data_IF_928704675884
#
_entry.id   IF_928704675884
#
_cell.length_a   1.000
_cell.length_b   1.000
_cell.length_c   1.000
_cell.angle_alpha   90.00
_cell.angle_beta   90.00
_cell.angle_gamma   90.00
#
_symmetry.space_group_name_H-M   'P 1'
#
loop_
_entity.id
_entity.type
_entity.pdbx_description
1 polymer ?
#
# COMPACT_ATOMS: atom_id res chain seq x y z
N UNK A 1 49.70 -31.95 -11.36
CA UNK A 1 49.16 -30.70 -11.23
C UNK A 1 47.62 -31.01 -10.38
N UNK A 2 47.81 -30.36 -8.74
CA UNK A 2 46.92 -30.54 -7.81
C UNK A 2 45.99 -30.23 -7.56
N UNK A 3 44.32 -30.36 -7.06
CA UNK A 3 43.49 -29.67 -7.17
C UNK A 3 43.28 -28.71 -6.06
N UNK A 4 43.16 -27.34 -5.94
CA UNK A 4 42.52 -26.77 -4.77
C UNK A 4 41.24 -26.77 -4.55
N UNK A 5 41.02 -27.73 -3.14
CA UNK A 5 39.65 -27.73 -2.82
C UNK A 5 39.47 -26.02 -1.95
N UNK A 6 38.70 -25.18 -2.39
CA UNK A 6 37.79 -23.90 -1.36
C UNK A 6 37.08 -24.69 -0.65
N UNK A 7 37.79 -24.07 0.70
CA UNK A 7 36.74 -23.81 2.17
C UNK A 7 35.63 -23.04 2.04
N UNK A 8 34.73 -23.80 2.44
CA UNK A 8 33.30 -23.56 2.79
C UNK A 8 33.24 -22.09 3.94
N UNK A 9 32.34 -21.11 3.94
CA UNK A 9 32.12 -19.92 4.79
C UNK A 9 31.67 -20.42 6.24
N UNK A 10 31.74 -22.04 6.67
CA UNK A 10 31.45 -22.48 7.80
C UNK A 10 32.57 -23.13 9.01
N UNK A 11 34.02 -23.21 8.41
CA UNK A 11 35.41 -23.64 8.44
C UNK A 11 36.08 -22.37 8.96
N UNK A 12 35.46 -21.19 8.76
CA UNK A 12 36.38 -19.92 8.63
C UNK A 12 36.20 -19.13 10.11
N UNK A 13 35.52 -19.81 10.95
CA UNK A 13 34.46 -18.98 12.01
C UNK A 13 34.98 -19.96 13.36
N UNK A 14 35.71 -21.13 13.58
CA UNK A 14 36.12 -21.76 14.26
C UNK A 14 38.09 -21.67 14.28
N UNK A 15 38.43 -20.68 14.23
CA UNK A 15 40.14 -20.94 14.25
C UNK A 15 40.49 -19.30 14.84
N UNK A 16 40.08 -19.00 15.51
CA UNK A 16 40.17 -17.53 16.44
C UNK A 16 39.64 -17.35 17.82
N UNK A 17 40.43 -17.88 18.38
CA UNK A 17 40.44 -16.94 20.32
C UNK A 17 40.85 -18.48 20.78
N UNK A 18 42.35 -18.71 21.39
CA UNK A 18 42.83 -18.67 22.75
C UNK A 18 43.97 -18.19 22.48
N UNK A 19 44.37 -17.01 23.22
CA UNK A 19 45.45 -16.97 24.10
C UNK A 19 45.12 -15.65 25.35
N UNK A 20 45.39 -16.83 26.41
CA UNK A 20 44.96 -15.92 28.16
C UNK A 20 45.32 -14.59 27.91
N UNK A 21 44.74 -14.81 29.48
CA UNK A 21 45.43 -14.23 30.98
C UNK A 21 44.84 -14.75 31.53
N UNK A 22 45.49 -15.26 32.86
CA UNK A 22 44.81 -15.94 34.18
C UNK A 22 44.80 -14.78 35.22
N UNK A 23 43.86 -14.78 35.94
CA UNK A 23 43.98 -13.94 37.22
C UNK A 23 42.94 -14.41 38.66
N UNK A 24 43.73 -15.07 39.27
CA UNK A 24 42.52 -15.38 40.54
C UNK A 24 41.63 -14.41 41.16
N UNK A 25 40.43 -15.09 41.48
CA UNK A 25 39.24 -14.60 41.98
C UNK A 25 38.53 -15.47 43.04
N UNK A 26 39.42 -16.15 44.10
CA UNK A 26 38.72 -17.03 45.07
C UNK A 26 37.26 -16.59 45.57
N UNK A 27 36.51 -17.30 45.99
CA UNK A 27 35.29 -17.14 46.58
C UNK A 27 34.22 -16.22 46.08
N UNK A 28 33.60 -16.89 45.65
CA UNK A 28 31.94 -16.43 45.97
C UNK A 28 31.21 -17.49 45.51
N UNK A 29 29.84 -17.91 46.35
CA UNK A 29 29.20 -18.95 46.23
C UNK A 29 28.35 -19.17 44.34
N UNK A 30 28.55 -20.12 44.12
CA UNK A 30 27.84 -20.09 42.83
C UNK A 30 26.54 -20.47 42.56
N UNK A 31 25.69 -20.20 43.20
CA UNK A 31 24.30 -20.63 43.69
C UNK A 31 23.37 -19.39 43.48
N UNK A 32 23.47 -18.09 43.12
CA UNK A 32 22.79 -16.69 42.93
C UNK A 32 22.80 -16.70 41.81
N UNK A 33 22.97 -17.34 40.74
CA UNK A 33 22.95 -16.57 39.38
C UNK A 33 22.10 -17.40 38.72
N UNK A 34 21.40 -18.19 38.99
CA UNK A 34 20.63 -18.86 37.99
C UNK A 34 19.12 -19.08 38.23
N UNK A 35 18.65 -17.69 38.88
CA UNK A 35 16.77 -17.40 38.57
C UNK A 35 16.73 -16.07 37.80
N UNK A 36 16.72 -16.25 36.75
CA UNK A 36 16.05 -14.57 35.85
C UNK A 36 16.44 -14.45 34.42
N UNK A 37 17.36 -15.69 33.46
CA UNK A 37 17.39 -15.36 32.60
C UNK A 37 16.20 -16.94 31.88
N UNK A 38 14.80 -16.39 32.46
CA UNK A 38 14.03 -16.49 31.87
C UNK A 38 13.84 -15.97 30.17
N UNK A 39 14.88 -16.25 29.64
CA UNK A 39 14.60 -16.56 28.05
C UNK A 39 13.49 -16.83 27.29
N UNK A 40 12.53 -16.14 27.56
CA UNK A 40 11.35 -16.07 27.13
C UNK A 40 11.35 -17.07 25.76
N UNK A 41 11.26 -18.73 25.46
CA UNK A 41 10.89 -19.58 24.47
C UNK A 41 10.16 -18.50 23.72
N UNK A 42 10.75 -18.38 22.23
CA UNK A 42 9.81 -17.61 21.50
C UNK A 42 8.66 -18.77 20.99
N UNK A 43 7.74 -17.94 21.75
CA UNK A 43 6.46 -18.88 21.40
C UNK A 43 6.07 -18.52 20.07
N UNK A 44 6.38 -20.11 19.23
CA UNK A 44 6.46 -20.30 17.47
C UNK A 44 5.12 -19.21 17.43
N UNK A 45 4.94 -17.98 17.18
CA UNK A 45 3.81 -17.35 16.30
C UNK A 45 3.15 -17.74 15.35
N UNK A 46 1.80 -18.39 15.24
CA UNK A 46 1.06 -19.10 14.00
C UNK A 46 1.05 -17.90 12.98
N UNK A 47 2.15 -18.31 11.58
CA UNK A 47 1.64 -18.03 10.43
C UNK A 47 0.28 -16.91 9.73
N UNK A 48 0.55 -16.22 9.45
CA UNK A 48 -0.46 -15.42 8.73
C UNK A 48 -0.18 -14.79 7.54
N UNK A 49 -0.52 -15.51 6.52
CA UNK A 49 -0.21 -14.85 5.09
C UNK A 49 -1.12 -14.00 4.75
N UNK A 50 -1.04 -12.95 4.14
CA UNK A 50 -2.12 -11.24 4.20
C UNK A 50 -1.43 -11.15 2.57
N UNK A 51 -2.48 -11.52 1.71
CA UNK A 51 -2.35 -10.18 0.80
C UNK A 51 -2.90 -9.03 0.30
N UNK A 52 -2.22 -8.31 0.17
CA UNK A 52 -2.82 -6.78 0.25
C UNK A 52 -2.56 -5.90 -0.81
N UNK A 53 -3.30 -4.84 -1.07
CA UNK A 53 -2.79 -3.48 -2.07
C UNK A 53 -1.69 -3.33 -1.42
N UNK A 54 -0.90 -3.02 -2.97
CA UNK A 54 0.89 -2.56 -3.05
C UNK A 54 1.20 -1.30 -2.14
N UNK A 55 -0.31 0.04 -2.13
CA UNK A 55 -0.19 0.91 -1.59
C UNK A 55 -0.56 1.18 -0.47
N UNK A 56 -0.57 -0.37 0.29
CA UNK A 56 -0.46 -0.19 1.92
C UNK A 56 0.61 -0.80 2.42
N UNK A 57 1.73 -1.14 1.89
CA UNK A 57 3.23 -2.10 2.38
C UNK A 57 3.89 -1.09 3.36
N UNK A 58 3.70 0.02 3.82
CA UNK A 58 4.58 0.66 4.61
C UNK A 58 4.05 0.41 5.97
N UNK A 59 2.24 0.50 6.06
CA UNK A 59 1.92 0.19 7.02
C UNK A 59 1.92 -0.77 7.31
N UNK A 60 1.27 -2.03 6.34
CA UNK A 60 1.15 -3.65 6.58
C UNK A 60 2.68 -4.01 7.14
N UNK A 61 3.77 -4.09 6.70
CA UNK A 61 5.36 -4.36 6.96
C UNK A 61 5.54 -3.64 8.25
N UNK A 62 5.25 -2.36 8.86
CA UNK A 62 5.92 -1.88 9.50
C UNK A 62 4.48 -1.99 11.14
N UNK A 63 3.43 -0.94 11.47
CA UNK A 63 2.71 -1.30 12.78
C UNK A 63 1.79 -2.54 12.59
N UNK A 64 1.23 -2.85 11.48
CA UNK A 64 -0.24 -3.21 11.30
C UNK A 64 0.67 -5.25 11.58
N UNK A 65 1.69 -5.64 11.21
CA UNK A 65 2.73 -6.35 11.33
C UNK A 65 3.11 -6.81 12.88
N UNK A 66 3.79 -5.42 13.29
CA UNK A 66 3.94 -5.41 14.91
C UNK A 66 2.44 -5.51 15.67
N UNK A 67 1.73 -4.90 15.32
CA UNK A 67 0.55 -5.14 16.50
C UNK A 67 -0.10 -6.75 16.50
N UNK A 68 -0.06 -6.84 15.37
CA UNK A 68 -0.49 -8.26 14.76
C UNK A 68 0.28 -9.41 15.64
N UNK A 69 1.63 -9.36 15.70
CA UNK A 69 2.55 -10.34 16.24
C UNK A 69 2.46 -10.22 18.08
N UNK A 70 2.56 -8.62 18.42
CA UNK A 70 2.03 -8.23 19.90
C UNK A 70 0.93 -8.45 20.52
N UNK A 71 -0.15 -8.34 19.63
CA UNK A 71 -1.26 -8.62 20.38
C UNK A 71 -2.43 -9.83 20.07
N UNK A 72 -1.92 -10.28 18.55
CA UNK A 72 -2.57 -11.35 18.28
C UNK A 72 -1.75 -13.19 18.10
N UNK A 73 -0.08 -12.96 18.29
CA UNK A 73 0.52 -13.65 18.63
C UNK A 73 0.64 -14.63 17.45
N UNK A 74 0.72 -13.92 16.14
CA UNK A 74 0.61 -13.21 14.92
C UNK A 74 2.50 -13.59 14.07
N UNK A 75 2.58 -14.40 13.25
CA UNK A 75 3.57 -14.38 12.81
C UNK A 75 3.33 -13.70 11.45
N UNK A 76 2.89 -12.66 10.87
CA UNK A 76 2.66 -11.73 10.05
C UNK A 76 3.40 -11.63 8.57
N UNK A 77 2.66 -12.15 7.45
CA UNK A 77 3.72 -12.54 6.04
C UNK A 77 3.05 -11.80 4.50
N UNK A 78 3.56 -10.43 4.96
CA UNK A 78 2.93 -9.93 3.61
C UNK A 78 3.52 -10.12 2.25
N UNK A 79 1.94 -10.15 1.31
CA UNK A 79 2.25 -9.71 -0.11
C UNK A 79 1.29 -8.82 -0.60
N UNK A 80 2.44 -7.99 -0.92
CA UNK A 80 2.13 -6.40 -1.47
C UNK A 80 2.40 -7.04 -3.42
N UNK A 81 1.03 -6.40 -3.72
CA UNK A 81 0.85 -6.00 -5.34
C UNK A 81 -0.62 -5.13 -5.72
N UNK A 82 -0.32 -5.18 -7.28
CA UNK A 82 -2.21 -4.89 -7.65
C UNK A 82 -3.12 -5.51 -7.18
N UNK A 83 -4.08 -4.74 -6.70
CA UNK A 83 -5.66 -6.10 -6.27
C UNK A 83 -5.75 -6.39 -7.18
N UNK A 84 -5.67 -6.29 -8.82
CA UNK A 84 -6.22 -7.16 -9.24
C UNK A 84 -5.58 -8.18 -9.92
N UNK A 85 -3.77 -8.15 -9.74
CA UNK A 85 -3.37 -9.16 -9.85
C UNK A 85 -3.45 -10.31 -8.97
N UNK A 86 -3.24 -9.59 -7.51
CA UNK A 86 -3.63 -10.44 -6.54
C UNK A 86 -5.00 -11.31 -6.33
N UNK A 87 -6.27 -10.75 -6.76
CA UNK A 87 -7.55 -11.52 -7.17
C UNK A 87 -7.44 -12.58 -8.11
N UNK A 88 -6.72 -12.25 -9.51
CA UNK A 88 -6.43 -13.35 -10.24
C UNK A 88 -5.69 -14.51 -9.93
N UNK A 89 -4.61 -14.25 -9.20
CA UNK A 89 -3.89 -15.20 -8.36
C UNK A 89 -4.47 -16.16 -7.37
N UNK A 90 -5.51 -15.37 -6.77
CA UNK A 90 -6.33 -15.94 -5.20
C UNK A 90 -6.74 -17.46 -6.09
N UNK A 91 -7.59 -16.52 -7.11
CA UNK A 91 -8.86 -17.24 -7.78
C UNK A 91 -8.18 -18.52 -8.81
N UNK A 92 -7.18 -18.24 -9.58
CA UNK A 92 -6.14 -19.30 -9.85
C UNK A 92 -5.57 -20.25 -9.17
N UNK A 93 -5.66 -20.48 -8.01
CA UNK A 93 -5.04 -21.37 -6.89
C UNK A 93 -3.91 -21.34 -7.01
N UNK A 94 -3.00 -19.82 -7.89
CA UNK A 94 -1.23 -19.58 -7.85
C UNK A 94 -0.70 -19.02 -6.43
N UNK A 95 -1.53 -18.76 -5.66
CA UNK A 95 -1.39 -18.55 -4.25
C UNK A 95 -2.35 -18.78 -3.35
N UNK A 96 -1.59 -18.74 -2.02
CA UNK A 96 -2.86 -19.25 -0.89
C UNK A 96 -2.34 -17.60 0.27
N UNK A 97 -3.89 -17.80 0.52
CA UNK A 97 -3.58 -16.38 1.54
C UNK A 97 -4.65 -16.67 2.40
N UNK A 98 -4.35 -16.40 3.68
CA UNK A 98 -5.26 -16.18 4.90
C UNK A 98 -6.32 -14.84 4.57
N UNK A 99 -5.91 -13.71 4.39
CA UNK A 99 -6.94 -12.54 4.10
C UNK A 99 -6.24 -12.18 3.05
N UNK A 100 -7.39 -11.22 2.00
CA UNK A 100 -7.06 -10.46 0.92
C UNK A 100 -7.66 -8.92 1.24
N UNK A 101 -6.65 -8.15 0.65
CA UNK A 101 -7.18 -6.70 1.44
C UNK A 101 -6.90 -5.92 0.16
N UNK A 102 -8.24 -5.79 -0.89
CA UNK A 102 -7.80 -5.09 -2.14
C UNK A 102 -8.62 -3.45 -1.40
N UNK A 103 -7.79 -2.57 -2.67
CA UNK A 103 -8.31 -0.61 -2.70
C UNK A 103 -9.64 -0.85 -3.32
N UNK A 104 -9.85 -1.20 -3.86
CA UNK A 104 -11.31 -1.28 -4.63
C UNK A 104 -12.19 -2.28 -4.32
N UNK A 105 -13.74 -2.51 -4.88
CA UNK A 105 -14.61 -3.14 -4.88
C UNK A 105 -14.59 -4.42 -5.75
N UNK A 106 -14.01 -4.18 -6.91
CA UNK A 106 -14.10 -4.99 -8.18
C UNK A 106 -13.02 -6.31 -8.05
N UNK A 107 -12.09 -6.16 -7.47
CA UNK A 107 -10.88 -7.34 -7.06
C UNK A 107 -11.47 -7.82 -6.01
N UNK A 108 -11.92 -8.04 -4.71
CA UNK A 108 -12.79 -8.19 -4.03
C UNK A 108 -14.22 -8.99 -4.37
N UNK A 109 -15.14 -8.63 -5.71
CA UNK A 109 -15.79 -8.85 -6.02
C UNK A 109 -15.75 -10.25 -6.96
N UNK A 110 -14.41 -10.09 -7.45
CA UNK A 110 -13.83 -11.10 -8.19
C UNK A 110 -13.64 -12.06 -7.50
N UNK A 111 -12.96 -12.06 -6.36
CA UNK A 111 -12.74 -13.51 -5.27
C UNK A 111 -14.22 -14.03 -4.51
N UNK A 112 -14.63 -12.79 -4.38
CA UNK A 112 -16.52 -13.39 -3.56
C UNK A 112 -16.83 -14.34 -5.49
N UNK A 113 -17.36 -13.65 -6.57
CA UNK A 113 -17.98 -14.86 -7.21
C UNK A 113 -17.16 -15.86 -7.91
N UNK A 114 -16.08 -16.20 -7.62
CA UNK A 114 -15.23 -17.19 -7.43
C UNK A 114 -15.41 -17.78 -6.74
N UNK A 115 -16.31 -17.79 -5.22
CA UNK A 115 -16.70 -18.93 -4.18
C UNK A 115 -15.43 -18.80 -3.38
N UNK A 116 -14.33 -17.76 -3.56
CA UNK A 116 -13.21 -18.08 -2.68
C UNK A 116 -12.96 -17.60 -1.33
N UNK A 117 -14.30 -16.43 -0.83
CA UNK A 117 -14.69 -15.88 0.34
C UNK A 117 -16.36 -15.29 0.60
N UNK A 118 -16.51 -15.70 1.82
CA UNK A 118 -18.02 -15.36 1.42
C UNK A 118 -18.70 -13.70 1.94
N UNK A 119 -17.90 -12.83 2.27
CA UNK A 119 -17.86 -11.33 2.36
C UNK A 119 -16.66 -10.89 2.05
N UNK A 120 -16.54 -9.44 1.96
CA UNK A 120 -15.31 -8.63 1.80
C UNK A 120 -15.91 -7.40 2.88
N UNK A 121 -15.51 -7.57 4.42
CA UNK A 121 -15.92 -6.14 5.27
C UNK A 121 -14.97 -4.46 4.53
N UNK A 122 -15.49 -4.01 4.51
CA UNK A 122 -14.81 -2.43 4.73
C UNK A 122 -13.84 -2.13 5.80
N UNK A 123 -12.94 -1.45 5.83
CA UNK A 123 -11.65 -1.63 6.86
C UNK A 123 -11.12 -0.22 6.71
N UNK A 124 -11.35 0.39 5.66
CA UNK A 124 -10.60 1.95 5.44
C UNK A 124 -10.85 2.20 4.47
N UNK A 125 -10.96 3.39 3.84
CA UNK A 125 -10.71 4.43 2.93
C UNK A 125 -9.35 5.33 2.50
N UNK A 126 -9.32 5.68 1.34
CA UNK A 126 -8.48 6.87 0.28
C UNK A 126 -9.20 7.59 -0.49
N UNK A 127 -8.14 8.41 -1.15
CA UNK A 127 -8.55 9.64 -1.85
C UNK A 127 -7.34 9.71 -2.98
N UNK A 128 -7.70 10.10 -3.79
CA UNK A 128 -6.44 10.98 -4.87
C UNK A 128 -6.47 12.23 -4.83
N UNK A 129 -4.92 12.53 -4.37
CA UNK A 129 -4.33 13.82 -4.09
C UNK A 129 -3.26 13.74 -5.89
N UNK A 130 -2.99 15.16 -5.67
CA UNK A 130 -1.45 15.28 -6.28
C UNK A 130 -0.57 15.85 -5.65
N UNK A 131 0.16 14.71 -4.73
CA UNK A 131 1.77 15.04 -4.30
C UNK A 131 2.78 15.59 -5.18
N UNK A 132 3.27 16.46 -4.54
CA UNK A 132 4.37 17.46 -5.28
C UNK A 132 5.44 17.61 -4.30
N UNK A 133 6.68 18.16 -5.41
CA UNK A 133 8.23 17.93 -4.73
C UNK A 133 8.56 18.97 -3.89
N UNK A 134 8.95 19.18 -2.52
CA UNK A 134 9.05 20.31 -2.24
C UNK A 134 10.71 20.95 -2.66
N UNK A 135 11.03 20.65 -3.70
CA UNK A 135 12.11 20.81 -4.22
C UNK A 135 11.80 21.54 -5.80
N UNK A 136 10.41 21.21 -5.71
CA UNK A 136 10.11 21.70 -7.39
C UNK A 136 9.71 22.99 -7.44
N UNK A 137 9.95 23.87 -8.50
CA UNK A 137 10.41 25.17 -8.50
C UNK A 137 8.98 26.00 -8.73
N UNK A 138 7.78 25.02 -8.74
CA UNK A 138 6.41 25.54 -8.59
C UNK A 138 5.73 24.74 -7.70
N UNK A 139 7.02 24.60 -5.96
CA UNK A 139 6.40 24.30 -5.21
C UNK A 139 5.41 24.87 -4.15
N UNK A 140 5.71 26.66 -4.02
CA UNK A 140 5.29 27.23 -3.96
C UNK A 140 3.64 27.67 -4.31
N UNK A 141 3.51 27.34 -5.44
CA UNK A 141 1.99 27.33 -6.56
C UNK A 141 1.29 26.43 -5.41
N UNK A 142 2.11 25.36 -5.63
CA UNK A 142 1.43 23.74 -5.39
C UNK A 142 0.89 23.83 -3.58
N UNK A 143 1.34 24.59 -2.92
CA UNK A 143 1.23 25.02 -1.62
C UNK A 143 -0.16 25.94 -1.27
N UNK A 144 0.49 27.11 -2.65
CA UNK A 144 -1.04 28.18 -2.49
C UNK A 144 -2.19 27.29 -3.04
N UNK A 145 -2.44 26.31 -4.03
CA UNK A 145 -3.37 25.24 -4.48
C UNK A 145 -4.07 24.56 -3.42
N UNK A 146 -2.95 24.17 -2.71
CA UNK A 146 -3.40 23.42 -1.04
C UNK A 146 -4.34 24.23 -0.55
N UNK A 147 -4.30 25.43 -0.50
CA UNK A 147 -5.08 26.40 0.62
C UNK A 147 -6.05 27.09 -0.07
N UNK A 148 -6.26 26.21 -1.33
CA UNK A 148 -7.65 26.60 -2.54
C UNK A 148 -7.00 28.62 -2.64
N UNK A 149 -6.08 28.80 -2.74
CA UNK A 149 -5.81 29.59 -2.92
C UNK A 149 -4.85 30.28 -4.46
N UNK A 150 -4.84 29.08 -5.28
CA UNK A 150 -4.33 28.76 -6.77
C UNK A 150 -5.27 27.41 -7.38
N UNK A 151 -5.25 28.04 -8.70
CA UNK A 151 -5.74 26.85 -9.78
C UNK A 151 -4.91 25.58 -10.00
N UNK A 152 -4.90 24.56 -9.60
CA UNK A 152 -3.78 23.03 -9.18
C UNK A 152 -4.05 23.09 -10.96
N UNK A 153 -4.77 22.80 -11.85
CA UNK A 153 -5.07 22.63 -12.98
C UNK A 153 -4.16 23.82 -13.70
N UNK A 154 -4.36 24.91 -13.58
CA UNK A 154 -2.88 26.08 -14.31
C UNK A 154 -1.75 25.36 -14.26
N UNK A 155 -1.98 25.32 -12.68
CA UNK A 155 -0.20 24.84 -12.53
C UNK A 155 0.52 23.40 -13.16
N UNK A 156 -0.91 22.31 -13.47
CA UNK A 156 -0.67 20.92 -14.16
C UNK A 156 -0.20 21.20 -15.62
N UNK A 157 -0.75 22.61 -16.11
CA UNK A 157 -0.63 22.86 -17.43
C UNK A 157 0.71 23.87 -17.29
N UNK A 158 1.46 24.01 -16.67
CA UNK A 158 2.86 25.20 -16.66
C UNK A 158 3.56 24.33 -17.88
N UNK A 159 4.38 24.90 -18.37
CA UNK A 159 5.21 24.32 -19.44
C UNK A 159 6.69 24.31 -18.34
N UNK A 160 6.85 22.83 -19.10
CA UNK A 160 8.30 22.16 -18.54
C UNK A 160 8.01 22.05 -16.86
N UNK A 161 6.23 21.34 -16.38
CA UNK A 161 6.07 20.56 -15.31
C UNK A 161 6.40 19.21 -15.83
N UNK A 162 7.46 18.41 -14.59
CA UNK A 162 7.63 17.38 -14.58
C UNK A 162 6.20 16.36 -13.84
N UNK A 163 5.49 15.95 -14.89
CA UNK A 163 4.13 14.97 -14.07
C UNK A 163 4.83 13.71 -14.37
N UNK A 164 4.29 12.88 -13.05
CA UNK A 164 4.65 11.13 -12.99
C UNK A 164 3.53 10.86 -12.30
N UNK A 165 3.06 9.45 -13.04
CA UNK A 165 1.66 8.50 -12.30
C UNK A 165 2.05 7.30 -13.04
N UNK A 166 1.56 5.71 -12.25
CA UNK A 166 1.73 4.97 -12.69
C UNK A 166 0.60 4.41 -13.58
N UNK A 167 1.29 3.22 -14.58
CA UNK A 167 1.20 2.55 -15.78
C UNK A 167 -0.44 2.34 -15.52
N UNK A 168 -1.29 2.16 -16.07
CA UNK A 168 -2.75 2.31 -15.90
C UNK A 168 -3.36 1.06 -16.95
N UNK A 169 -2.12 0.15 -17.30
CA UNK A 169 -2.88 -1.23 -18.10
C UNK A 169 -2.43 -1.89 -16.22
N UNK A 170 -1.51 -1.78 -16.20
CA UNK A 170 -1.05 -3.02 -14.80
C UNK A 170 -1.33 -2.05 -13.20
N UNK A 171 -1.30 -0.92 -13.28
CA UNK A 171 -1.54 -0.27 -11.72
C UNK A 171 -2.78 0.34 -12.29
N UNK A 172 -3.83 -0.27 -10.72
CA UNK A 172 -5.30 0.43 -10.30
C UNK A 172 -5.08 2.16 -10.24
N UNK A 173 -3.84 2.57 -9.33
CA UNK A 173 -3.55 4.47 -9.32
C UNK A 173 -3.56 4.80 -10.83
N UNK A 174 -2.92 4.50 -11.51
CA UNK A 174 -2.75 4.98 -13.42
C UNK A 174 -3.39 5.11 -13.56
N UNK A 175 -4.98 4.25 -13.42
CA UNK A 175 -6.38 4.46 -13.64
C UNK A 175 -7.17 5.19 -13.67
N UNK A 176 -6.85 5.03 -11.89
CA UNK A 176 -7.46 6.25 -11.10
C UNK A 176 -7.09 7.84 -11.46
N UNK A 177 -6.10 7.81 -11.80
CA UNK A 177 -5.65 9.48 -12.15
C UNK A 177 -6.22 10.17 -13.43
N UNK A 178 -6.50 8.64 -14.37
CA UNK A 178 -7.34 9.58 -15.83
C UNK A 178 -8.80 9.63 -15.33
N UNK A 179 -9.57 8.25 -14.50
CA UNK A 179 -11.05 8.64 -13.83
C UNK A 179 -11.14 10.20 -13.38
N UNK A 180 -10.05 10.22 -12.07
CA UNK A 180 -9.62 11.74 -11.62
C UNK A 180 -9.85 12.66 -12.87
N UNK A 181 -9.06 12.89 -13.78
CA UNK A 181 -8.99 14.04 -14.66
C UNK A 181 -9.86 13.94 -15.37
N UNK A 182 -11.13 12.63 -16.43
CA UNK A 182 -12.36 13.02 -16.84
C UNK A 182 -13.06 13.81 -15.76
N UNK A 183 -13.34 13.41 -14.85
CA UNK A 183 -14.23 14.00 -13.47
C UNK A 183 -13.91 15.82 -13.48
N UNK A 184 -12.88 15.76 -13.12
CA UNK A 184 -12.20 17.15 -12.98
C UNK A 184 -12.20 18.11 -14.54
N UNK A 185 -12.37 17.35 -15.48
CA UNK A 185 -12.94 17.76 -16.74
C UNK A 185 -13.90 18.59 -17.19
N UNK A 186 -15.06 17.49 -16.84
CA UNK A 186 -16.59 17.49 -16.40
C UNK A 186 -16.73 18.81 -15.26
N UNK A 187 -16.11 18.69 -14.22
CA UNK A 187 -16.36 19.54 -13.21
C UNK A 187 -15.91 21.10 -13.82
N UNK A 188 -14.50 20.96 -14.40
CA UNK A 188 -14.13 22.82 -14.65
C UNK A 188 -15.03 23.00 -16.19
N UNK A 189 -15.57 22.18 -16.69
CA UNK A 189 -15.77 22.39 -18.44
C UNK A 189 -14.91 22.39 -19.36
N UNK A 190 -13.47 22.03 -18.57
CA UNK A 190 -12.43 21.77 -19.92
C UNK A 190 -12.25 20.65 -20.25
N UNK A 191 -12.86 20.36 -21.44
CA UNK A 191 -12.93 18.94 -22.75
C UNK A 191 -11.67 18.19 -22.79
N UNK A 192 -10.81 19.41 -22.92
CA UNK A 192 -9.26 18.95 -23.42
C UNK A 192 -8.47 18.80 -22.03
N UNK A 193 -9.07 18.82 -21.18
CA UNK A 193 -7.72 18.76 -19.81
C UNK A 193 -7.09 17.57 -19.58
N UNK A 194 -7.57 16.53 -19.55
CA UNK A 194 -7.34 14.81 -19.60
C UNK A 194 -5.99 15.12 -20.72
N UNK A 195 -6.40 15.47 -21.98
CA UNK A 195 -5.12 15.62 -23.15
C UNK A 195 -3.61 16.46 -22.54
N UNK A 196 -4.46 17.59 -22.12
CA UNK A 196 -3.38 18.61 -21.47
C UNK A 196 -2.36 18.51 -20.69
N UNK A 197 -2.93 17.15 -19.84
CA UNK A 197 -2.35 17.30 -18.64
C UNK A 197 -1.41 15.92 -18.57
N UNK A 198 -2.13 14.53 -18.96
CA UNK A 198 -1.80 13.25 -19.40
C UNK A 198 -1.56 12.74 -20.35
N UNK A 199 -1.67 13.30 -21.24
CA UNK A 199 -1.16 13.14 -22.76
C UNK A 199 -2.15 11.94 -23.15
N UNK A 200 -1.21 10.73 -23.85
CA UNK A 200 -2.04 10.04 -24.90
C UNK A 200 -2.43 9.13 -23.23
N UNK A 201 -3.31 7.85 -23.57
CA UNK A 201 -3.55 7.41 -22.16
C UNK A 201 -2.27 6.49 -22.00
N UNK A 202 -0.99 5.80 -22.29
CA UNK A 202 0.06 5.45 -22.25
C UNK A 202 0.52 6.51 -22.78
N UNK A 203 1.41 6.95 -21.83
CA UNK A 203 2.45 8.11 -21.58
C UNK A 203 3.71 7.84 -21.25
N UNK A 204 4.93 7.21 -21.88
CA UNK A 204 6.04 6.55 -21.25
C UNK A 204 6.65 7.61 -20.65
N UNK A 205 6.65 9.16 -21.23
CA UNK A 205 7.79 10.14 -20.83
C UNK A 205 7.16 10.41 -18.80
N UNK A 206 5.50 9.74 -18.51
CA UNK A 206 4.81 10.28 -17.26
C UNK A 206 4.77 8.46 -16.79
N UNK A 207 5.06 7.54 -17.03
CA UNK A 207 5.05 6.19 -16.73
C UNK A 207 6.01 5.65 -16.04
N UNK A 208 5.76 5.64 -14.50
CA UNK A 208 6.75 5.00 -13.87
C UNK A 208 6.10 3.78 -12.59
N UNK A 209 7.22 2.88 -11.98
CA UNK A 209 6.52 2.60 -10.73
C UNK A 209 6.19 3.11 -9.89
N UNK A 210 5.12 2.68 -9.21
CA UNK A 210 4.77 3.64 -7.56
C UNK A 210 6.00 3.83 -6.48
N UNK A 211 7.14 2.94 -6.47
CA UNK A 211 8.24 3.55 -5.65
C UNK A 211 9.17 4.68 -6.79
N UNK A 212 9.22 4.32 -7.76
CA UNK A 212 10.09 4.88 -8.78
C UNK A 212 9.14 6.45 -8.75
N UNK A 213 7.97 6.74 -8.73
CA UNK A 213 6.93 8.15 -8.78
C UNK A 213 7.60 8.49 -7.80
N UNK A 214 7.43 7.49 -6.31
CA UNK A 214 7.93 8.19 -4.78
C UNK A 214 8.96 9.21 -4.81
N UNK A 215 10.17 8.19 -5.29
CA UNK A 215 11.34 8.41 -5.40
C UNK A 215 12.14 10.27 -6.53
N UNK A 216 11.05 9.80 -7.19
CA UNK A 216 11.72 11.21 -8.29
C UNK A 216 10.99 12.18 -7.46
N UNK A 217 9.52 12.12 -6.78
CA UNK A 217 9.42 13.34 -6.25
C UNK A 217 10.34 13.90 -5.11
N UNK A 218 10.62 12.37 -4.09
CA UNK A 218 11.63 13.15 -2.97
C UNK A 218 13.11 13.47 -3.63
N UNK A 219 13.62 13.30 -4.99
CA UNK A 219 14.69 13.58 -5.54
C UNK A 219 14.42 15.49 -6.26
N UNK A 220 13.25 15.46 -6.44
CA UNK A 220 13.12 16.32 -7.08
C UNK A 220 13.08 16.52 -8.90
N UNK A 221 13.54 15.05 -9.05
CA UNK A 221 13.41 14.74 -10.65
C UNK A 221 11.84 14.77 -11.20
N UNK A 222 10.62 14.81 -10.15
CA UNK A 222 9.74 15.23 -10.72
C UNK A 222 8.56 16.29 -10.00
N UNK A 223 8.11 16.90 -10.24
CA UNK A 223 7.40 18.38 -10.16
C UNK A 223 6.34 17.84 -8.82
N UNK A 224 4.89 17.01 -9.75
CA UNK A 224 4.01 16.64 -9.26
C UNK A 224 3.56 15.70 -9.59
N UNK A 225 3.02 14.48 -8.99
CA UNK A 225 2.74 13.49 -9.93
C UNK A 225 1.04 12.66 -8.60
N UNK A 226 0.55 12.23 -9.70
CA UNK A 226 -0.86 11.31 -8.90
C UNK A 226 -0.33 10.41 -7.66
N UNK A 227 -0.90 10.77 -6.67
CA UNK A 227 -1.29 9.62 -5.28
C UNK A 227 -2.58 9.29 -4.64
N UNK A 228 -1.97 8.35 -3.97
CA UNK A 228 -4.01 8.12 -2.73
C UNK A 228 -2.93 9.17 -1.86
N UNK A 229 -3.56 9.65 -1.20
CA UNK A 229 -3.69 10.20 0.04
C UNK A 229 -2.60 9.70 1.50
N UNK A 230 -2.37 7.94 1.51
CA UNK A 230 -1.76 7.50 2.16
C UNK A 230 -0.61 7.33 2.03
N UNK A 231 -0.03 7.37 0.43
CA UNK A 231 1.45 7.61 0.39
C UNK A 231 2.39 8.68 0.50
N UNK A 232 2.05 10.22 0.22
CA UNK A 232 2.75 11.03 0.67
C UNK A 232 3.59 10.87 2.02
N UNK A 233 3.02 11.01 3.20
CA UNK A 233 2.73 11.20 4.52
C UNK A 233 3.84 10.42 4.88
N UNK A 234 4.29 9.16 4.29
CA UNK A 234 5.38 8.38 5.56
C UNK A 234 6.56 8.56 4.58
N UNK A 235 6.45 9.73 3.67
CA UNK A 235 7.41 10.22 2.92
C UNK A 235 7.79 12.03 3.15
N UNK A 236 7.17 12.25 4.15
CA UNK A 236 7.22 13.99 4.28
C UNK A 236 6.68 14.86 3.03
N UNK A 237 6.08 14.35 1.80
CA UNK A 237 5.79 15.17 1.07
C UNK A 237 4.60 15.58 1.14
N UNK A 238 4.63 16.66 0.59
CA UNK A 238 3.21 17.49 0.51
C UNK A 238 1.94 16.84 -0.49
N UNK A 239 1.10 17.39 -0.88
CA UNK A 239 -0.16 17.42 -1.26
C UNK A 239 -1.22 18.48 -1.70
N UNK A 240 -1.56 18.23 -2.87
CA UNK A 240 -2.68 18.83 -2.96
C UNK A 240 -3.89 18.42 -2.75
N UNK A 241 -5.33 18.55 -1.77
CA UNK A 241 -6.07 17.80 -1.63
C UNK A 241 -7.13 18.03 -2.84
N UNK A 242 -7.99 16.83 -3.58
CA UNK A 242 -9.09 17.37 -4.15
C UNK A 242 -10.37 17.47 -4.36
N UNK A 243 -10.91 18.23 -4.76
CA UNK A 243 -12.28 17.98 -4.14
C UNK A 243 -13.30 16.45 -4.38
N UNK A 244 -14.18 16.25 -2.99
CA UNK A 244 -14.56 15.33 -3.08
C UNK A 244 -15.51 14.70 -4.22
N UNK A 245 -15.62 15.33 -5.03
CA UNK A 245 -16.63 14.83 -6.81
C UNK A 245 -15.78 13.90 -7.51
N UNK A 246 -14.09 14.43 -7.52
CA UNK A 246 -13.48 13.61 -8.43
C UNK A 246 -11.89 13.28 -7.73
N UNK A 247 -12.33 12.82 -6.73
CA UNK A 247 -11.12 12.21 -5.83
C UNK A 247 -11.28 10.85 -5.39
N UNK A 248 -12.51 9.99 -6.28
CA UNK A 248 -12.99 8.71 -5.93
C UNK A 248 -12.70 8.47 -5.00
N UNK A 249 -12.93 9.00 -3.66
CA UNK A 249 -13.50 8.67 -2.10
C UNK A 249 -15.07 8.46 -2.29
N UNK A 250 -15.90 9.00 -2.79
CA UNK A 250 -17.09 8.66 -2.91
C UNK A 250 -18.05 7.56 -3.36
N UNK A 251 -18.40 6.69 -2.62
CA UNK A 251 -19.27 5.31 -2.43
C UNK A 251 -20.09 5.12 -3.82
N UNK A 252 -20.25 6.20 -4.44
CA UNK A 252 -21.27 6.13 -5.76
C UNK A 252 -20.80 6.73 -6.54
N UNK A 253 -19.07 6.56 -7.01
CA UNK A 253 -18.24 7.49 -8.12
C UNK A 253 -18.77 6.78 -9.40
N UNK A 254 -18.78 5.78 -9.48
CA UNK A 254 -19.69 5.28 -10.69
C UNK A 254 -20.89 5.36 -10.97
N UNK A 255 -22.10 5.05 -10.25
CA UNK A 255 -23.78 5.55 -10.90
C UNK A 255 -23.74 6.65 -10.77
N UNK A 256 -22.27 7.75 -9.98
CA UNK A 256 -22.83 9.16 -10.20
C UNK A 256 -22.64 9.48 -11.41
N UNK A 257 -21.63 8.73 -11.75
CA UNK A 257 -20.89 9.12 -13.53
C UNK A 257 -20.89 7.64 -14.10
N UNK A 258 -21.72 7.33 -14.46
CA UNK A 258 -22.16 5.96 -14.98
C UNK A 258 -21.55 6.19 -16.98
N UNK A 259 -21.57 7.56 -17.22
CA UNK A 259 -20.11 7.98 -18.50
C UNK A 259 -19.67 8.04 -18.73
N UNK A 260 -18.60 7.65 -17.30
CA UNK A 260 -17.02 8.30 -17.43
C UNK A 260 -16.27 6.45 -17.67
N UNK A 261 -15.95 5.73 -18.35
CA UNK A 261 -15.47 4.94 -18.67
C UNK A 261 -13.88 4.94 -19.34
N UNK A 262 -13.46 3.87 -19.09
CA UNK A 262 -11.53 3.93 -19.87
C UNK A 262 -11.72 2.26 -19.97
N UNK A 263 -11.26 2.38 -21.74
CA UNK A 263 -10.70 1.04 -22.52
C UNK A 263 -9.09 1.09 -22.28
N UNK A 264 -8.74 0.73 -21.73
CA UNK A 264 -7.13 0.30 -21.64
C UNK A 264 -6.41 -1.44 -21.58
N UNK A 265 -5.47 -1.98 -22.31
CA UNK A 265 -5.28 -3.09 -22.14
C UNK A 265 -6.02 -3.87 -22.36
N UNK A 266 -6.69 -3.90 -23.30
CA UNK A 266 -8.05 -5.05 -23.93
C UNK A 266 -8.85 -4.72 -23.02
N UNK A 267 -9.51 -3.88 -22.00
CA UNK A 267 -10.20 -3.90 -20.80
C UNK A 267 -11.10 -2.53 -20.90
N UNK A 268 -12.03 -2.80 -20.52
CA UNK A 268 -12.65 -1.61 -20.01
C UNK A 268 -12.73 -1.64 -18.14
N UNK A 269 -12.39 -0.16 -18.01
CA UNK A 269 -12.64 0.18 -16.86
C UNK A 269 -13.67 0.95 -16.15
N UNK A 270 -14.48 1.04 -15.01
CA UNK A 270 -15.20 2.35 -14.48
C UNK A 270 -14.81 3.14 -13.73
N UNK A 271 -14.81 4.10 -12.87
CA UNK A 271 -14.28 4.16 -11.72
C UNK A 271 -15.17 3.48 -10.58
N UNK A 272 -14.18 3.10 -9.45
CA UNK A 272 -14.58 2.86 -8.43
C UNK A 272 -14.36 3.43 -7.09
N UNK A 273 -14.53 3.38 -6.11
CA UNK A 273 -14.48 4.11 -4.98
C UNK A 273 -13.17 3.28 -4.02
N UNK A 274 -12.29 4.45 -3.84
CA UNK A 274 -11.50 3.51 -2.52
C UNK A 274 -11.43 3.22 -1.69
N UNK A 275 -12.29 2.22 -1.62
CA UNK A 275 -12.17 1.69 -0.34
C UNK A 275 -11.60 0.47 -0.09
N UNK A 276 -10.27 0.23 0.72
CA UNK A 276 -10.04 -1.44 1.52
C UNK A 276 -11.15 -2.37 1.77
N UNK A 277 -11.60 -3.33 0.68
CA UNK A 277 -12.05 -4.53 2.04
C UNK A 277 -10.99 -5.19 2.35
N UNK A 278 -11.17 -6.19 3.07
CA UNK A 278 -10.52 -7.09 3.96
C UNK A 278 -11.58 -8.52 3.73
N UNK A 279 -11.44 -9.80 3.61
CA UNK A 279 -11.75 -10.70 3.11
C UNK A 279 -11.21 -11.63 3.76
N UNK A 280 -11.73 -12.47 4.63
CA UNK A 280 -11.06 -14.28 5.02
C UNK A 280 -11.09 -14.60 3.67
N UNK A 281 -9.98 -15.78 3.47
CA UNK A 281 -10.65 -16.77 2.29
C UNK A 281 -10.72 -18.12 2.98
N UNK A 282 -11.46 -18.39 2.04
CA UNK A 282 -12.27 -20.20 2.55
C UNK A 282 -11.18 -21.51 2.27
N UNK A 283 -10.13 -20.92 1.78
CA UNK A 283 -8.98 -21.57 1.69
C UNK A 283 -7.78 -21.55 3.18
N UNK A 284 -8.31 -20.47 3.64
CA UNK A 284 -7.19 -20.10 4.30
C UNK A 284 -6.40 -21.05 5.16
N UNK A 285 -4.73 -21.15 5.51
CA UNK A 285 -3.89 -22.18 6.06
C UNK A 285 -4.02 -21.90 7.70
N UNK A 286 -4.58 -20.52 8.01
CA UNK A 286 -4.70 -19.85 9.29
C UNK A 286 -6.14 -19.26 9.79
N UNK A 287 -7.15 -19.69 9.30
CA UNK A 287 -8.37 -19.25 9.32
C UNK A 287 -8.74 -18.75 10.87
N UNK A 288 -8.51 -19.70 12.00
CA UNK A 288 -8.18 -19.10 13.01
C UNK A 288 -7.44 -17.46 13.41
N UNK A 289 -6.06 -17.77 13.35
CA UNK A 289 -5.37 -16.03 13.33
C UNK A 289 -6.16 -15.19 12.08
N UNK A 290 -6.62 -15.63 11.02
CA UNK A 290 -7.49 -14.41 10.11
C UNK A 290 -8.70 -13.99 10.41
N UNK A 291 -9.48 -14.71 11.10
CA UNK A 291 -10.90 -14.18 11.93
C UNK A 291 -10.36 -13.61 13.13
N UNK A 292 -9.58 -13.68 13.97
CA UNK A 292 -8.75 -12.78 14.83
C UNK A 292 -8.50 -11.81 14.82
N UNK A 293 -7.48 -11.70 13.24
CA UNK A 293 -7.05 -10.36 12.60
C UNK A 293 -7.96 -9.27 12.02
N UNK A 294 -9.02 -10.29 11.42
CA UNK A 294 -10.47 -9.74 10.68
C UNK A 294 -10.80 -8.41 12.03
N UNK A 295 -11.19 -9.41 13.04
CA UNK A 295 -11.75 -8.44 14.40
C UNK A 295 -10.58 -7.43 14.87
N UNK A 296 -9.35 -7.61 15.20
CA UNK A 296 -8.68 -6.89 15.04
C UNK A 296 -8.21 -5.41 14.42
N UNK A 297 -8.30 -5.50 12.95
CA UNK A 297 -8.26 -4.25 12.04
C UNK A 297 -9.03 -3.94 12.03
N UNK A 298 -10.84 -3.82 12.76
CA UNK A 298 -11.94 -3.60 12.74
C UNK A 298 -11.99 -2.69 14.21
N UNK A 299 -10.88 -2.93 15.28
CA UNK A 299 -10.69 -2.59 16.60
C UNK A 299 -9.92 -1.66 16.68
N UNK A 300 -10.37 -0.35 17.89
CA UNK A 300 -9.37 0.67 17.82
C UNK A 300 -7.95 1.01 17.88
N UNK A 301 -7.12 0.08 18.34
CA UNK A 301 -5.92 -0.37 18.42
C UNK A 301 -5.46 -0.28 16.71
N UNK A 302 -5.49 -1.00 15.72
CA UNK A 302 -5.66 -1.05 14.49
C UNK A 302 -6.07 0.10 14.16
N UNK A 303 -7.40 0.52 13.85
CA UNK A 303 -8.33 1.97 13.03
C UNK A 303 -7.17 2.96 13.87
N UNK A 304 -6.83 3.25 15.22
CA UNK A 304 -5.55 4.09 15.03
C UNK A 304 -4.12 4.24 14.17
N UNK A 305 -3.52 3.03 13.98
CA UNK A 305 -2.49 3.06 13.27
C UNK A 305 -3.39 3.52 12.02
N UNK A 306 -4.07 3.29 11.20
CA UNK A 306 -5.02 3.11 9.84
C UNK A 306 -4.92 4.87 9.49
N UNK A 307 -5.47 5.92 11.04
CA UNK A 307 -5.42 6.91 11.06
C UNK A 307 -4.32 7.76 11.15
N UNK A 308 -3.42 7.43 12.08
CA UNK A 308 -1.52 7.97 11.55
C UNK A 308 -1.47 7.83 10.30
N UNK A 309 -1.75 6.79 9.28
CA UNK A 309 -0.85 6.79 7.92
C UNK A 309 -2.19 7.50 7.07
N UNK A 310 -2.99 8.14 7.31
CA UNK A 310 -3.95 9.32 6.69
C UNK A 310 -4.79 8.38 6.00
N UNK A 311 -5.38 7.01 6.69
CA UNK A 311 -6.79 6.28 5.92
C UNK A 311 -8.00 7.40 6.94
N UNK A 312 -8.88 6.90 6.00
CA UNK A 312 -10.17 7.69 6.64
C UNK A 312 -10.99 6.63 6.70
N UNK A 313 -11.57 6.59 7.89
CA UNK A 313 -12.62 5.29 8.28
C UNK A 313 -13.55 5.51 6.90
N UNK A 314 -14.07 4.01 7.08
CA UNK A 314 -14.61 3.66 5.57
C UNK A 314 -16.48 4.30 5.78
N UNK A 315 -16.62 5.06 7.03
CA UNK A 315 -17.93 5.52 6.74
C UNK A 315 -19.10 4.24 6.58
N UNK A 316 -20.30 5.16 5.81
CA UNK A 316 -20.97 3.91 5.87
C UNK A 316 -21.18 3.12 4.65
N UNK A 317 -20.11 2.61 4.41
CA UNK A 317 -19.77 1.74 3.16
C UNK A 317 -20.37 0.32 4.02
N UNK A 318 -21.11 -0.49 2.86
CA UNK A 318 -21.15 -1.99 3.71
C UNK A 318 -20.66 -3.06 3.11
N UNK A 319 -21.04 -4.04 3.58
CA UNK A 319 -20.11 -5.65 3.42
C UNK A 319 -20.13 -5.57 2.07
N UNK A 320 -19.45 -6.30 1.18
CA UNK A 320 -19.69 -6.57 0.06
C UNK A 320 -19.97 -8.33 0.11
N UNK A 321 -21.13 -8.86 -0.92
CA UNK A 321 -21.26 -10.21 -0.96
C UNK A 321 -21.17 -10.77 -2.20
N UNK A 322 -21.01 -12.20 -2.65
CA UNK A 322 -20.97 -12.74 -3.99
C UNK A 322 -22.34 -12.50 -4.89
#
# INVERSE_FOLDING_TARGET
>A
MKNAKGLTRRELLVRSGWLGLGAAFAGLPTHLLAKDLDVGLDEDLAALDVSYAGSMGSMMEGPIKAGAAKTLKLDFHGRAQGSNALAQLIVGGSIHSDVFIPVTPGPALTVLKAGKADSAQPIAKTEMVIAYSPKSKFASRFEAAAKGKEDLWKILLEPGLRFGRTDPVTDPQGRNIIFTMMLAAKASKQADLVDKVLGPTINEKQIFTEPTVMARLQSGELDASSAYKIQPGPLNLPYVPLPKEINLSGQNVHTDHPDVSLAVGGKTYIPEPLIYFASVLKDAPNAKGAAAFMEWLKGSEAQGIFTKYNYDSPGDATALHA
#
